data_IF_176046532135
#
_entry.id   IF_176046532135
#
_cell.length_a   1.000
_cell.length_b   1.000
_cell.length_c   1.000
_cell.angle_alpha   90.00
_cell.angle_beta   90.00
_cell.angle_gamma   90.00
#
_symmetry.space_group_name_H-M   'P 1'
#
loop_
_entity.id
_entity.type
_entity.pdbx_description
1 polymer ?
#
# COMPACT_ATOMS: atom_id res chain seq x y z
N UNK A 1 22.11 11.42 10.13
CA UNK A 1 20.73 11.74 8.74
C UNK A 1 20.20 13.11 8.66
N UNK A 2 20.85 14.24 7.81
CA UNK A 2 20.31 15.17 7.56
C UNK A 2 19.28 15.13 6.51
N UNK A 3 18.91 14.52 5.52
CA UNK A 3 18.45 14.14 4.07
C UNK A 3 17.40 14.35 3.74
N UNK A 4 16.04 13.27 4.73
CA UNK A 4 14.91 13.89 4.49
C UNK A 4 14.07 13.91 5.42
N UNK A 5 13.15 15.10 4.86
CA UNK A 5 12.34 15.73 5.47
C UNK A 5 10.98 14.99 5.77
N UNK A 6 11.01 14.92 7.35
CA UNK A 6 9.46 14.05 7.75
C UNK A 6 8.26 14.10 7.40
N UNK A 7 7.98 15.51 6.95
CA UNK A 7 6.60 15.66 6.00
C UNK A 7 6.74 15.05 4.55
N UNK A 8 8.13 15.21 3.76
CA UNK A 8 8.08 14.71 2.52
C UNK A 8 7.82 13.08 2.45
N UNK A 9 8.72 12.51 3.26
CA UNK A 9 8.41 11.12 3.53
C UNK A 9 7.22 10.46 3.80
N UNK A 10 6.57 11.46 5.17
CA UNK A 10 4.75 10.87 4.51
C UNK A 10 4.42 11.28 3.97
N UNK A 11 4.11 11.68 3.04
CA UNK A 11 3.52 12.02 1.37
C UNK A 11 3.86 11.17 0.66
N UNK A 12 5.27 11.14 0.54
CA UNK A 12 5.53 9.52 -0.20
C UNK A 12 5.04 8.66 0.21
N UNK A 13 5.07 7.92 1.64
CA UNK A 13 4.55 6.87 1.77
C UNK A 13 2.45 6.60 1.46
N UNK A 14 1.99 8.11 1.94
CA UNK A 14 0.58 7.86 1.75
C UNK A 14 0.60 8.02 0.23
N UNK A 15 0.91 8.40 -0.74
CA UNK A 15 0.98 8.15 -2.37
C UNK A 15 1.25 7.20 -2.85
N UNK A 16 2.59 6.45 -2.13
CA UNK A 16 2.59 5.44 -2.82
C UNK A 16 1.82 3.80 -2.13
N UNK A 17 0.94 4.37 -1.48
CA UNK A 17 -0.08 3.11 -0.71
C UNK A 17 -1.14 3.26 -1.51
N UNK A 18 -1.87 4.67 -1.65
CA UNK A 18 -2.70 5.07 -2.52
C UNK A 18 -2.78 4.01 -3.54
N UNK A 19 -1.48 5.07 -4.54
CA UNK A 19 -1.56 4.50 -5.74
C UNK A 19 -0.85 2.87 -6.13
N UNK A 20 -0.48 2.20 -4.89
CA UNK A 20 -1.04 0.76 -4.88
C UNK A 20 -2.49 0.25 -5.13
N UNK A 21 -3.04 1.02 -3.91
CA UNK A 21 -4.39 0.41 -3.76
C UNK A 21 -5.35 0.98 -5.05
N UNK A 22 -4.97 1.60 -5.60
CA UNK A 22 -5.83 2.18 -7.13
C UNK A 22 -5.59 1.46 -7.93
N UNK A 23 -4.59 0.85 -8.04
CA UNK A 23 -4.15 -0.41 -9.18
C UNK A 23 -4.38 -1.28 -8.68
N UNK A 24 -4.78 -1.94 -7.50
CA UNK A 24 -5.30 -3.01 -6.73
C UNK A 24 -7.00 -3.11 -7.11
N UNK A 25 -7.51 -2.15 -7.23
CA UNK A 25 -8.87 -2.34 -7.38
C UNK A 25 -9.42 -2.17 -8.50
N UNK A 26 -8.41 -2.20 -9.65
CA UNK A 26 -8.60 -2.42 -10.83
C UNK A 26 -9.16 -3.86 -11.05
N UNK A 27 -9.90 -4.79 -12.26
CA UNK A 27 -10.15 -5.96 -12.50
C UNK A 27 -8.98 -6.45 -12.85
N UNK A 28 -9.00 -8.00 -12.23
CA UNK A 28 -7.66 -8.75 -12.01
C UNK A 28 -7.41 -8.87 -13.94
N UNK A 29 -8.21 -9.17 -14.99
CA UNK A 29 -7.76 -8.96 -16.20
C UNK A 29 -7.10 -8.42 -17.16
N UNK A 30 -7.22 -6.98 -15.90
CA UNK A 30 -6.38 -5.70 -16.86
C UNK A 30 -4.83 -5.88 -15.85
N UNK A 31 -4.20 -6.33 -14.99
CA UNK A 31 -3.39 -6.61 -14.09
C UNK A 31 -2.80 -7.85 -14.43
N UNK A 32 -3.30 -9.10 -14.65
CA UNK A 32 -2.73 -10.61 -15.10
C UNK A 32 -2.56 -10.46 -16.42
N UNK A 33 -1.42 -10.78 -16.80
CA UNK A 33 -0.95 -11.35 -18.46
C UNK A 33 -0.97 -12.69 -17.84
N UNK A 34 -1.01 -13.50 -19.14
CA UNK A 34 -0.85 -14.89 -19.62
C UNK A 34 -0.37 -16.07 -18.18
N UNK A 35 0.76 -15.78 -18.43
CA UNK A 35 1.37 -15.80 -16.31
C UNK A 35 2.47 -15.51 -15.68
N UNK A 36 1.87 -14.04 -15.94
CA UNK A 36 2.42 -13.36 -14.48
C UNK A 36 1.50 -12.03 -14.37
N UNK A 37 1.96 -10.91 -13.88
CA UNK A 37 1.74 -9.36 -13.04
C UNK A 37 2.02 -9.12 -15.03
N UNK A 38 1.42 -8.34 -15.34
CA UNK A 38 1.64 -7.07 -16.65
C UNK A 38 2.38 -6.52 -16.15
N UNK A 39 2.76 -4.95 -17.01
CA UNK A 39 3.71 -4.02 -16.49
C UNK A 39 3.20 -2.81 -15.15
N UNK A 40 1.61 -3.16 -15.31
CA UNK A 40 0.75 -2.03 -14.23
C UNK A 40 0.66 -3.28 -12.76
N UNK A 41 0.83 -4.47 -13.17
CA UNK A 41 0.99 -5.07 -11.94
C UNK A 41 1.96 -5.49 -11.33
N UNK A 42 3.25 -5.59 -12.23
CA UNK A 42 4.34 -5.09 -11.17
C UNK A 42 4.66 -4.10 -11.21
N UNK A 43 4.37 -2.74 -11.32
CA UNK A 43 4.18 -1.42 -10.80
C UNK A 43 3.72 -1.53 -9.68
N UNK A 44 2.32 -2.03 -9.04
CA UNK A 44 1.74 -1.95 -8.13
C UNK A 44 2.44 -2.68 -7.38
N UNK A 45 2.91 -4.20 -7.60
CA UNK A 45 3.81 -4.58 -6.29
C UNK A 45 4.82 -3.96 -5.79
N UNK A 46 5.59 -3.35 -6.85
CA UNK A 46 7.30 -2.35 -6.43
C UNK A 46 6.37 -1.03 -5.75
N UNK A 47 5.44 -0.38 -6.40
CA UNK A 47 4.93 0.51 -5.76
C UNK A 47 4.72 0.23 -3.89
N UNK A 48 4.00 -0.66 -3.48
CA UNK A 48 3.60 -1.47 -2.65
C UNK A 48 4.48 -1.63 -1.80
N UNK A 49 5.62 -2.51 -2.32
CA UNK A 49 7.12 -2.87 -1.76
C UNK A 49 7.71 -1.60 -1.20
N UNK A 50 7.43 -0.20 -2.06
CA UNK A 50 8.64 0.73 -1.69
C UNK A 50 7.78 1.37 -0.80
N UNK A 51 6.29 1.49 -0.50
CA UNK A 51 5.14 2.07 0.42
C UNK A 51 5.73 1.26 1.67
N UNK A 52 5.67 0.24 1.79
CA UNK A 52 6.08 -0.89 3.00
C UNK A 52 7.40 -0.23 3.74
N UNK A 53 8.33 -0.32 3.03
CA UNK A 53 9.66 0.27 2.88
C UNK A 53 9.98 1.84 3.36
N UNK A 54 9.06 2.56 2.90
CA UNK A 54 8.95 4.02 3.90
C UNK A 54 8.24 3.79 5.20
N UNK A 55 7.31 2.74 5.15
CA UNK A 55 6.61 2.55 6.52
C UNK A 55 7.64 2.11 7.60
N UNK A 56 8.64 1.27 7.16
CA UNK A 56 9.18 0.96 8.40
C UNK A 56 10.65 2.24 8.59
N UNK A 57 10.94 2.80 7.94
CA UNK A 57 11.98 4.30 8.03
C UNK A 57 11.22 5.28 8.66
N UNK A 58 9.94 5.64 8.29
CA UNK A 58 9.19 6.13 9.41
C UNK A 58 8.57 6.00 10.39
N UNK A 59 8.41 4.80 10.87
CA UNK A 59 8.57 4.11 11.77
C UNK A 59 9.63 4.20 13.27
N UNK A 60 10.40 3.55 12.33
CA UNK A 60 12.18 3.95 13.49
C UNK A 60 12.36 5.07 13.62
N UNK A 61 12.00 6.13 12.83
CA UNK A 61 11.72 7.80 12.83
C UNK A 61 11.08 8.51 14.42
N UNK A 62 9.46 7.76 14.13
CA UNK A 62 8.50 7.88 15.13
C UNK A 62 9.71 7.43 16.46
N UNK A 63 9.66 6.31 16.90
CA UNK A 63 9.91 5.31 17.38
C UNK A 63 10.81 6.26 18.50
N UNK A 64 12.32 6.64 17.09
CA UNK A 64 13.31 7.84 17.95
C UNK A 64 12.66 9.09 18.84
N UNK A 65 11.83 9.62 17.86
CA UNK A 65 11.16 10.75 18.28
C UNK A 65 9.32 10.70 19.36
N UNK A 66 9.68 9.20 19.86
CA UNK A 66 8.17 8.97 21.02
C UNK A 66 7.22 9.69 20.68
N UNK A 67 7.02 9.57 18.77
CA UNK A 67 5.46 10.01 18.57
C UNK A 67 4.88 8.96 18.18
N UNK A 68 4.08 8.67 19.14
CA UNK A 68 3.37 7.07 19.20
C UNK A 68 2.12 7.71 18.15
N UNK A 69 1.09 9.07 18.51
CA UNK A 69 0.64 9.01 17.65
C UNK A 69 0.65 9.05 16.26
N UNK A 70 1.76 9.84 15.64
CA UNK A 70 1.99 9.61 14.09
C UNK A 70 1.79 7.83 13.80
N UNK A 71 1.99 7.20 14.36
CA UNK A 71 2.55 5.39 14.37
C UNK A 71 1.12 4.86 14.27
N UNK A 72 0.17 5.25 15.19
CA UNK A 72 -1.49 5.53 14.95
C UNK A 72 -1.49 5.54 14.10
N UNK A 73 -1.78 6.37 13.62
CA UNK A 73 -2.65 7.04 12.62
C UNK A 73 -2.29 6.34 11.15
N UNK A 74 -1.12 5.97 11.13
CA UNK A 74 -0.23 4.89 9.55
C UNK A 74 -0.65 3.62 10.10
N UNK A 75 -0.77 3.14 10.72
CA UNK A 75 -1.03 2.01 10.97
C UNK A 75 -2.92 1.66 10.48
N UNK A 76 -3.50 2.64 11.45
CA UNK A 76 -5.46 2.41 10.90
C UNK A 76 -4.86 3.08 9.38
N UNK A 77 -4.57 3.98 9.12
CA UNK A 77 -4.88 3.98 7.86
C UNK A 77 -4.28 2.54 6.82
N UNK A 78 -3.15 1.94 6.91
CA UNK A 78 -2.59 0.55 6.61
C UNK A 78 -4.11 -0.45 6.14
N UNK A 79 -4.40 -0.52 7.68
CA UNK A 79 -4.90 -1.36 8.12
C UNK A 79 -6.81 -0.81 7.63
N UNK A 80 -7.26 0.05 7.25
CA UNK A 80 -8.62 0.63 6.99
C UNK A 80 -8.30 -0.40 5.01
N UNK A 81 -7.13 -0.05 4.40
CA UNK A 81 -6.95 -0.26 2.94
C UNK A 81 -6.79 -1.83 3.27
N UNK A 82 -6.16 -3.13 4.17
CA UNK A 82 -6.36 -4.05 3.81
C UNK A 82 -7.36 -4.37 3.72
N UNK A 83 -8.47 -4.39 5.12
CA UNK A 83 -10.01 -4.64 4.97
C UNK A 83 -10.57 -4.06 3.98
N UNK A 84 -10.39 -2.97 3.05
CA UNK A 84 -11.36 -2.98 1.96
C UNK A 84 -10.73 -3.68 0.96
N UNK A 85 -9.30 -3.62 0.74
CA UNK A 85 -8.78 -4.74 -0.01
C UNK A 85 -9.24 -6.07 -0.03
N UNK A 86 -9.37 -6.97 1.26
CA UNK A 86 -9.97 -8.35 1.34
C UNK A 86 -11.00 -8.04 0.90
N UNK A 87 -12.35 -6.93 0.75
CA UNK A 87 -13.84 -7.37 0.75
C UNK A 87 -13.97 -6.98 -0.11
N UNK A 88 -12.97 -6.44 -1.30
CA UNK A 88 -12.99 -6.27 -2.87
C UNK A 88 -12.66 -7.37 -3.30
N UNK A 89 -11.66 -8.29 -2.87
CA UNK A 89 -11.50 -9.59 -3.47
C UNK A 89 -11.84 -10.47 -3.12
N UNK A 90 -12.94 -10.57 -1.92
CA UNK A 90 -13.68 -11.34 -1.85
C UNK A 90 -15.12 -11.15 -2.79
N UNK A 91 -15.49 -10.11 -3.62
CA UNK A 91 -16.67 -9.72 -3.87
C UNK A 91 -16.21 -9.61 -5.41
N UNK A 92 -14.70 -9.86 -5.60
CA UNK A 92 -14.56 -9.98 -7.38
C UNK A 92 -14.34 -11.53 -7.36
N UNK A 93 -13.90 -12.34 -6.42
CA UNK A 93 -13.66 -13.84 -6.40
C UNK A 93 -15.23 -14.68 -6.73
N UNK A 94 -16.61 -13.79 -6.01
CA UNK A 94 -17.60 -14.42 -6.00
C UNK A 94 -18.17 -14.26 -7.49
N UNK A 95 -17.82 -13.21 -8.03
CA UNK A 95 -18.26 -12.67 -9.21
C UNK A 95 -17.66 -13.33 -10.28
N UNK A 96 -16.59 -13.95 -10.06
CA UNK A 96 -15.95 -15.13 -10.88
C UNK A 96 -16.73 -16.56 -10.99
N UNK A 97 -17.18 -17.10 -9.95
CA UNK A 97 -17.85 -17.73 -9.42
C UNK A 97 -16.75 -18.94 -8.77
N UNK A 98 -15.70 -18.10 -7.71
CA UNK A 98 -14.53 -19.03 -7.58
C UNK A 98 -14.47 -19.25 -5.80
N UNK A 99 -16.22 -18.40 -5.31
CA UNK A 99 -16.48 -18.83 -4.03
C UNK A 99 -17.66 -18.93 -3.95
#
# INVERSE_FOLDING_TARGET
>A
MKYFNKKTLNVCFYLAIIYAFIIFVIPSKYIWGVYSPNLLGWTMIVTFILGLFLFFLLLIKDIYNKNVQSIKKRTLFILVIITISIVYWYIEAKSMGNV
#
